data_IF_943192302788
#
_entry.id   IF_943192302788
#
_cell.length_a   1.000
_cell.length_b   1.000
_cell.length_c   1.000
_cell.angle_alpha   90.00
_cell.angle_beta   90.00
_cell.angle_gamma   90.00
#
_symmetry.space_group_name_H-M   'P 1'
#
loop_
_entity.id
_entity.type
_entity.pdbx_description
1 polymer ?
#
# COMPACT_ATOMS: atom_id res chain seq x y z
N UNK A 1 -16.39 -12.80 15.25
CA UNK A 1 -16.34 -11.50 13.99
C UNK A 1 -16.69 -10.30 15.08
N UNK A 2 -15.68 -9.78 15.51
CA UNK A 2 -15.84 -8.26 17.16
C UNK A 2 -16.03 -7.18 15.94
N UNK A 3 -17.31 -6.57 16.08
CA UNK A 3 -18.04 -5.78 15.23
C UNK A 3 -16.84 -4.28 15.28
N UNK A 4 -15.95 -4.02 16.49
CA UNK A 4 -15.59 -2.71 16.95
C UNK A 4 -14.82 -2.31 16.07
N UNK A 5 -13.58 -3.05 14.81
CA UNK A 5 -13.29 -3.08 13.80
C UNK A 5 -13.22 -3.57 12.43
N UNK A 6 -14.70 -2.53 11.93
CA UNK A 6 -14.47 -3.16 10.24
C UNK A 6 -13.70 -2.97 9.42
N UNK A 7 -12.64 -1.82 9.51
CA UNK A 7 -11.99 -1.18 8.53
C UNK A 7 -10.33 -1.04 8.76
N UNK A 8 -9.96 -2.16 9.88
CA UNK A 8 -8.31 -1.83 10.43
C UNK A 8 -7.97 -2.34 8.86
N UNK A 9 -7.21 -2.04 8.40
CA UNK A 9 -6.12 -2.37 7.53
C UNK A 9 -5.11 -3.07 7.80
N UNK A 10 -5.05 -3.23 9.09
CA UNK A 10 -4.00 -3.70 10.09
C UNK A 10 -4.89 -5.09 10.49
N UNK A 11 -5.03 -6.19 9.64
CA UNK A 11 -5.28 -7.61 9.83
C UNK A 11 -4.38 -8.94 9.76
N UNK A 12 -4.72 -9.73 9.99
CA UNK A 12 -3.89 -10.89 10.16
C UNK A 12 -3.05 -11.24 9.27
N UNK A 13 -3.48 -10.63 7.55
CA UNK A 13 -2.92 -11.15 6.83
C UNK A 13 -1.63 -9.95 6.58
N UNK A 14 -2.07 -8.63 6.72
CA UNK A 14 -1.08 -7.37 7.02
C UNK A 14 -0.03 -7.69 7.85
N UNK A 15 -0.27 -8.28 8.74
CA UNK A 15 0.68 -8.53 9.68
C UNK A 15 1.59 -9.72 9.24
N UNK A 16 1.27 -10.38 8.85
CA UNK A 16 1.87 -11.51 8.32
C UNK A 16 3.01 -11.08 7.24
N UNK A 17 2.15 -10.64 6.18
CA UNK A 17 3.19 -9.88 5.52
C UNK A 17 4.10 -8.78 5.76
N UNK A 18 3.58 -8.42 7.28
CA UNK A 18 5.13 -7.31 7.76
C UNK A 18 6.02 -8.23 7.99
N UNK A 19 6.03 -9.20 8.37
CA UNK A 19 6.71 -10.52 9.30
C UNK A 19 7.29 -10.81 8.35
N UNK A 20 7.40 -10.67 7.05
CA UNK A 20 8.16 -11.37 5.45
C UNK A 20 7.19 -12.68 5.16
N UNK A 21 6.05 -13.66 6.09
CA UNK A 21 5.76 -14.46 5.65
C UNK A 21 4.97 -14.39 4.67
N UNK A 22 5.28 -14.53 3.53
CA UNK A 22 4.50 -14.27 2.54
C UNK A 22 3.49 -15.26 2.17
N UNK A 23 3.46 -16.88 1.94
CA UNK A 23 2.42 -17.62 2.08
C UNK A 23 1.72 -17.47 2.95
N UNK A 24 1.81 -17.60 4.52
CA UNK A 24 1.11 -17.75 5.15
C UNK A 24 0.13 -16.54 5.03
N UNK A 25 0.58 -15.26 4.71
CA UNK A 25 -0.02 -13.91 4.59
C UNK A 25 -0.82 -14.08 3.23
N UNK A 26 -0.80 -14.55 2.25
CA UNK A 26 -1.44 -15.30 0.96
C UNK A 26 -2.71 -15.51 1.33
N UNK A 27 -2.67 -17.13 2.60
CA UNK A 27 -3.71 -18.03 2.47
C UNK A 27 -4.31 -17.39 3.76
N UNK A 28 -4.19 -16.25 4.58
CA UNK A 28 -5.32 -15.52 5.51
C UNK A 28 -5.56 -14.46 4.64
N UNK A 29 -5.15 -14.06 3.97
CA UNK A 29 -5.39 -12.94 3.08
C UNK A 29 -6.35 -13.68 2.03
N UNK A 30 -6.50 -15.14 1.77
CA UNK A 30 -7.65 -15.42 0.37
C UNK A 30 -8.79 -15.97 1.46
N UNK A 31 -8.82 -15.95 2.96
CA UNK A 31 -10.09 -16.44 3.80
C UNK A 31 -10.57 -15.15 4.32
N UNK A 32 -10.15 -14.22 4.36
CA UNK A 32 -10.37 -12.92 4.53
C UNK A 32 -11.12 -12.42 3.45
N UNK A 33 -11.20 -12.52 1.86
CA UNK A 33 -11.36 -12.06 0.64
C UNK A 33 -10.00 -10.30 0.45
N UNK A 34 -8.80 -10.84 1.20
CA UNK A 34 -8.13 -9.42 0.78
C UNK A 34 -7.10 -9.15 -0.07
N UNK A 35 -7.81 -9.51 -1.40
CA UNK A 35 -6.64 -8.80 -2.49
C UNK A 35 -5.66 -7.75 -2.34
N UNK A 36 -5.66 -7.03 -1.52
CA UNK A 36 -4.43 -6.19 -1.46
C UNK A 36 -3.16 -6.70 -1.10
N UNK A 37 -3.46 -7.75 0.35
CA UNK A 37 -2.31 -8.24 0.88
C UNK A 37 -2.16 -9.86 0.11
N UNK A 38 -2.68 -10.07 -0.93
CA UNK A 38 -1.79 -10.98 -1.96
C UNK A 38 -1.34 -10.07 -2.98
N UNK A 39 -1.66 -8.93 -3.26
CA UNK A 39 -1.03 -8.27 -4.80
C UNK A 39 0.25 -7.75 -3.96
N UNK A 40 0.59 -7.51 -2.63
CA UNK A 40 1.72 -7.02 -1.70
C UNK A 40 2.50 -8.34 -1.67
N UNK A 41 1.82 -9.65 -0.46
CA UNK A 41 3.30 -10.19 -0.70
C UNK A 41 3.64 -11.00 -2.43
N UNK A 42 2.69 -11.15 -3.29
CA UNK A 42 3.36 -11.43 -4.48
C UNK A 42 3.97 -10.29 -5.22
N UNK A 43 4.24 -9.40 -4.62
CA UNK A 43 4.97 -8.11 -5.58
C UNK A 43 6.83 -8.32 -4.85
N UNK A 44 6.86 -8.88 -3.41
CA UNK A 44 7.70 -8.82 -2.54
C UNK A 44 7.97 -10.15 -2.73
N UNK A 45 7.83 -11.66 -3.76
CA UNK A 45 8.59 -12.72 -4.25
C UNK A 45 8.38 -12.84 -5.57
N UNK A 46 9.12 -11.67 -6.46
CA UNK A 46 8.96 -11.20 -8.16
C UNK A 46 8.11 -11.55 -8.72
N UNK A 47 7.16 -12.16 -8.09
CA UNK A 47 5.85 -12.59 -8.86
C UNK A 47 5.37 -11.60 -9.57
N UNK A 48 5.60 -10.55 -10.15
CA UNK A 48 4.82 -9.12 -10.65
C UNK A 48 3.64 -9.43 -11.37
N UNK A 49 3.22 -10.66 -12.15
CA UNK A 49 2.19 -10.48 -12.60
C UNK A 49 1.14 -10.67 -11.86
N UNK A 50 0.85 -11.74 -11.04
CA UNK A 50 -0.08 -12.10 -10.08
C UNK A 50 -0.22 -10.55 -9.19
N UNK A 51 0.65 -10.00 -8.77
CA UNK A 51 0.41 -9.11 -8.06
C UNK A 51 -0.03 -7.96 -8.50
N UNK A 52 0.30 -7.46 -9.97
CA UNK A 52 -0.63 -6.98 -10.62
C UNK A 52 -2.26 -7.24 -11.01
N UNK A 53 -2.10 -8.48 -10.93
CA UNK A 53 -3.66 -9.10 -11.09
C UNK A 53 -4.39 -8.87 -9.74
N UNK A 54 -3.71 -9.22 -9.03
CA UNK A 54 -4.65 -8.30 -7.64
C UNK A 54 -5.09 -7.38 -7.25
N UNK A 55 -4.11 -6.24 -7.34
CA UNK A 55 -3.54 -5.18 -7.14
C UNK A 55 -5.08 -4.50 -8.17
N UNK A 56 -4.88 -5.18 -8.95
CA UNK A 56 -6.60 -4.25 -10.52
C UNK A 56 -7.88 -4.81 -9.78
N UNK A 57 -7.76 -5.91 -8.95
CA UNK A 57 -8.98 -6.15 -8.38
C UNK A 57 -9.43 -5.21 -7.16
N UNK A 58 -8.22 -5.46 -6.38
CA UNK A 58 -8.49 -4.42 -4.75
C UNK A 58 -8.74 -3.43 -5.24
N UNK A 59 -7.96 -2.09 -6.48
CA UNK A 59 -8.39 -1.16 -6.75
C UNK A 59 -9.88 -1.10 -7.35
N UNK A 60 -10.64 -1.76 -7.27
CA UNK A 60 -11.86 -1.76 -7.47
C UNK A 60 -12.97 -1.55 -6.41
N UNK A 61 -12.24 -1.91 -5.36
CA UNK A 61 -12.90 -1.46 -3.84
C UNK A 61 -12.39 -0.69 -3.24
N UNK A 62 -11.29 -0.03 -3.54
CA UNK A 62 -9.86 0.45 -2.10
C UNK A 62 -10.74 1.98 -2.10
N UNK A 63 -11.33 2.47 -1.62
CA UNK A 63 -11.72 3.81 -1.10
C UNK A 63 -10.26 4.32 0.20
N UNK A 64 -9.78 3.68 0.92
CA UNK A 64 -8.85 4.17 2.00
C UNK A 64 -7.62 4.50 1.19
N UNK A 65 -7.05 5.91 1.74
CA UNK A 65 -6.03 5.87 1.25
C UNK A 65 -5.07 5.64 1.74
N UNK A 66 -4.73 4.75 2.57
CA UNK A 66 -3.84 3.55 2.74
C UNK A 66 -4.14 2.50 2.19
N UNK A 67 -4.83 1.81 2.06
CA UNK A 67 -5.12 0.82 0.75
C UNK A 67 -4.72 1.11 -0.80
N UNK A 68 -4.68 2.61 -1.07
CA UNK A 68 -4.87 2.77 -2.27
C UNK A 68 -2.95 3.62 -2.43
N UNK A 69 -2.76 3.90 -1.45
CA UNK A 69 -0.83 3.80 -1.48
C UNK A 69 0.02 2.74 -1.42
N UNK A 70 -1.10 1.73 -0.58
CA UNK A 70 -0.49 -0.05 -0.74
C UNK A 70 -0.16 -0.49 -2.06
N UNK A 71 -1.62 -0.47 -2.70
CA UNK A 71 -1.41 -0.39 -4.33
C UNK A 71 -0.86 -0.25 -5.25
N UNK A 72 -0.49 1.62 -5.18
CA UNK A 72 0.06 2.38 -5.65
C UNK A 72 1.97 1.87 -5.56
N UNK A 73 2.35 1.38 -4.51
CA UNK A 73 3.28 0.51 -4.24
C UNK A 73 3.93 -0.32 -5.20
N UNK A 74 2.63 -1.38 -5.38
CA UNK A 74 2.70 -2.86 -6.24
C UNK A 74 2.78 -2.39 -7.18
N UNK A 75 1.85 -1.53 -8.29
CA UNK A 75 1.73 -0.86 -9.39
C UNK A 75 3.34 -0.49 -9.93
N UNK A 76 4.02 0.69 -8.59
CA UNK A 76 5.47 1.08 -8.44
C UNK A 76 6.24 0.38 -8.81
N UNK A 77 6.56 -1.06 -8.10
CA UNK A 77 7.34 -2.30 -8.08
C UNK A 77 6.87 -2.77 -9.01
N UNK A 78 5.95 -2.91 -9.76
CA UNK A 78 6.11 -3.76 -11.35
C UNK A 78 6.32 -2.81 -12.55
N UNK A 79 6.58 -1.82 -12.07
CA UNK A 79 6.92 -0.99 -13.85
C UNK A 79 5.65 0.14 -13.84
N UNK A 80 4.48 -0.26 -13.26
CA UNK A 80 3.31 0.61 -13.83
C UNK A 80 3.76 2.00 -13.54
N UNK A 81 3.80 2.45 -14.06
CA UNK A 81 4.50 4.18 -13.45
C UNK A 81 3.21 5.08 -13.64
N UNK A 82 2.93 5.12 -14.74
CA UNK A 82 1.46 5.34 -14.98
C UNK A 82 0.59 5.21 -14.04
N UNK A 83 -0.24 4.02 -14.10
CA UNK A 83 -0.87 3.52 -12.63
C UNK A 83 -0.60 4.23 -11.26
N UNK A 84 0.76 4.20 -10.39
CA UNK A 84 1.43 4.36 -9.47
C UNK A 84 0.99 5.97 -9.38
N UNK A 85 1.71 6.57 -10.40
CA UNK A 85 1.58 8.07 -10.50
C UNK A 85 -0.17 9.00 -10.82
N UNK A 86 -0.59 8.37 -11.03
CA UNK A 86 -1.92 8.40 -10.96
C UNK A 86 -2.78 8.71 -9.24
N UNK A 87 -2.32 7.42 -8.98
CA UNK A 87 -2.59 7.02 -7.72
C UNK A 87 -2.23 8.09 -6.47
N UNK A 88 -0.84 8.21 -6.76
CA UNK A 88 0.15 9.23 -6.00
C UNK A 88 -0.23 10.79 -5.92
N UNK A 89 -1.00 11.65 -6.97
CA UNK A 89 -1.32 12.48 -7.46
C UNK A 89 -2.58 12.77 -6.26
N UNK A 90 -3.72 11.70 -6.60
CA UNK A 90 -4.99 11.81 -6.17
C UNK A 90 -4.31 11.80 -4.57
N UNK A 91 -3.19 10.87 -3.94
CA UNK A 91 -2.99 10.98 -2.58
C UNK A 91 -3.01 12.04 -1.89
N UNK A 92 -1.86 13.01 -2.85
CA UNK A 92 -1.38 14.28 -2.16
C UNK A 92 -1.97 15.39 -1.80
N UNK A 93 -3.79 15.26 -2.92
CA UNK A 93 -4.94 15.85 -2.55
C UNK A 93 -5.25 15.44 -1.52
N UNK A 94 -4.85 14.83 -1.00
CA UNK A 94 -6.08 14.38 0.15
C UNK A 94 -5.01 14.37 1.37
N UNK A 95 -3.56 14.42 1.47
CA UNK A 95 -2.83 14.20 2.04
C UNK A 95 -3.29 16.03 2.91
N UNK A 96 -3.87 17.20 2.19
CA UNK A 96 -4.33 18.16 2.36
C UNK A 96 -5.40 18.03 2.96
N UNK A 97 -6.10 17.47 2.87
CA UNK A 97 -7.44 17.19 3.83
C UNK A 97 -7.48 16.66 5.18
N UNK A 98 -7.11 15.21 5.08
CA UNK A 98 -6.60 14.17 6.22
C UNK A 98 -5.31 13.74 6.44
N UNK A 99 -5.21 13.64 7.52
CA UNK A 99 -4.23 12.64 7.76
C UNK A 99 -4.05 11.45 7.47
N UNK A 100 -2.89 11.21 6.21
CA UNK A 100 -2.02 10.24 5.91
C UNK A 100 -0.59 10.17 6.08
N UNK A 101 -0.35 8.83 6.89
CA UNK A 101 1.25 9.10 7.38
C UNK A 101 2.05 9.13 5.98
N UNK A 102 2.99 10.18 6.08
CA UNK A 102 3.64 10.50 4.76
C UNK A 102 4.99 9.25 4.39
N UNK A 103 5.08 8.37 5.58
CA UNK A 103 5.97 7.32 5.07
C UNK A 103 5.32 6.80 3.74
N UNK A 104 4.17 6.16 3.90
CA UNK A 104 3.56 5.78 2.82
C UNK A 104 3.42 6.48 1.23
N UNK A 105 3.54 7.66 1.80
CA UNK A 105 3.75 8.60 0.08
C UNK A 105 5.25 8.32 -0.17
N UNK A 106 6.59 8.47 0.51
CA UNK A 106 7.85 8.44 0.89
C UNK A 106 7.75 6.91 -0.07
N UNK A 107 7.67 5.94 0.43
CA UNK A 107 7.71 4.75 -0.15
C UNK A 107 7.05 4.42 -1.95
N UNK A 108 6.47 5.29 -2.04
CA UNK A 108 5.31 5.30 -3.17
C UNK A 108 6.23 5.79 -4.23
N UNK A 109 7.01 7.23 -3.75
CA UNK A 109 8.09 8.29 -4.91
C UNK A 109 9.46 7.25 -4.67
N UNK A 110 9.93 6.49 -3.32
CA UNK A 110 10.73 5.65 -3.93
C UNK A 110 11.00 4.44 -5.03
N UNK A 111 9.64 3.79 -4.82
CA UNK A 111 9.26 2.73 -5.53
C UNK A 111 8.82 3.32 -7.16
N UNK A 112 8.55 4.44 -7.61
CA UNK A 112 9.03 5.38 -8.65
C UNK A 112 10.09 5.71 -8.96
N UNK A 113 11.38 5.48 -8.31
CA UNK A 113 12.44 5.57 -8.67
C UNK A 113 12.98 7.56 -8.37
N UNK A 114 11.82 7.95 -7.44
CA UNK A 114 12.15 9.70 -7.11
C UNK A 114 12.53 9.57 -5.85
N UNK A 115 13.76 9.53 -5.87
CA UNK A 115 14.40 9.84 -3.81
C UNK A 115 14.06 10.83 -3.08
N UNK A 116 14.71 12.40 -4.83
CA UNK A 116 14.27 13.28 -3.73
C UNK A 116 12.46 14.09 -2.78
N UNK A 117 11.75 13.15 -3.78
CA UNK A 117 10.67 13.35 -2.90
C UNK A 117 10.26 12.38 -2.04
N UNK A 118 10.92 11.02 -2.04
CA UNK A 118 10.80 10.17 -1.29
C UNK A 118 11.39 10.52 0.32
N UNK A 119 12.75 11.34 0.07
CA UNK A 119 13.54 11.57 1.38
C UNK A 119 12.68 12.81 2.28
N UNK A 120 12.23 13.52 1.09
CA UNK A 120 11.32 15.16 1.76
C UNK A 120 10.27 14.42 2.49
N UNK A 121 9.33 13.49 1.75
CA UNK A 121 8.28 12.92 2.43
C UNK A 121 8.26 11.85 3.92
N UNK A 122 9.80 11.52 3.81
CA UNK A 122 10.06 10.67 5.19
C UNK A 122 10.59 11.72 6.19
N UNK A 123 11.08 13.05 5.91
CA UNK A 123 11.20 14.14 6.53
C UNK A 123 10.05 14.96 7.62
N UNK A 124 8.95 14.92 6.40
CA UNK A 124 7.78 15.54 7.04
C UNK A 124 6.97 14.52 7.75
N UNK A 125 7.04 13.65 7.41
CA UNK A 125 6.54 12.08 8.52
C UNK A 125 7.29 11.60 9.71
N UNK A 126 8.46 11.88 9.52
CA UNK A 126 9.36 12.13 10.99
C UNK A 126 9.17 13.47 11.87
N UNK A 127 8.74 14.60 11.25
CA UNK A 127 8.13 15.98 11.93
C UNK A 127 6.87 15.61 12.43
N UNK A 128 6.21 15.17 11.40
CA UNK A 128 4.71 15.19 12.00
C UNK A 128 4.24 13.93 13.34
N UNK A 129 5.16 13.38 13.60
CA UNK A 129 5.20 12.37 14.64
C UNK A 129 5.92 12.98 15.70
N UNK A 130 6.97 13.86 15.61
CA UNK A 130 7.52 14.66 17.11
C UNK A 130 6.54 15.36 17.97
N UNK A 131 5.46 16.30 17.60
CA UNK A 131 4.51 17.41 18.14
C UNK A 131 3.54 16.25 18.46
#
# INVERSE_FOLDING_TARGET
MDPLFPQSHVGLPYTLWNLRLYEEAVEAAKKEDDKRVVALSRIEEGRTQEAVAAADRAMKVARNPVILAQLAYVYARAGMKGKATTILNGLEAEVKQRYVCGFNVACLYAGLGDKEQAYAWLEKAYGDRSD
#
